data_IF_281494194864
#
_entry.id   IF_281494194864
#
_cell.length_a   1.000
_cell.length_b   1.000
_cell.length_c   1.000
_cell.angle_alpha   90.00
_cell.angle_beta   90.00
_cell.angle_gamma   90.00
#
_symmetry.space_group_name_H-M   'P 1'
#
loop_
_entity.id
_entity.type
_entity.pdbx_description
1 polymer ?
#
# COMPACT_ATOMS: atom_id res chain seq x y z
N UNK A 1 38.36 -36.73 18.63
CA UNK A 1 37.97 -35.35 18.05
C UNK A 1 37.26 -35.14 17.00
N UNK A 2 36.63 -36.19 16.15
CA UNK A 2 35.84 -35.90 14.89
C UNK A 2 34.94 -35.48 14.54
N UNK A 3 33.46 -36.06 15.84
CA UNK A 3 32.61 -36.31 15.39
C UNK A 3 31.43 -34.47 15.62
N UNK A 4 32.28 -33.78 16.19
CA UNK A 4 31.56 -32.61 16.55
C UNK A 4 31.74 -31.59 15.25
N UNK A 5 32.95 -31.92 13.73
CA UNK A 5 32.67 -31.22 13.15
C UNK A 5 31.88 -31.02 12.02
N UNK A 6 30.92 -31.69 11.90
CA UNK A 6 29.67 -31.74 11.09
C UNK A 6 28.57 -30.47 11.53
N UNK A 7 28.52 -30.68 13.15
CA UNK A 7 27.84 -30.20 14.19
C UNK A 7 28.69 -28.29 14.05
N UNK A 8 29.87 -28.14 14.18
CA UNK A 8 30.79 -26.67 13.98
C UNK A 8 29.96 -26.14 12.51
N UNK A 9 30.21 -26.71 11.15
CA UNK A 9 29.85 -26.29 10.36
C UNK A 9 28.18 -26.28 10.00
N UNK A 10 27.45 -26.67 11.05
CA UNK A 10 25.99 -26.42 10.61
C UNK A 10 25.67 -24.98 11.56
N UNK A 11 26.21 -24.93 12.76
CA UNK A 11 26.08 -23.73 13.23
C UNK A 11 26.84 -22.63 12.54
N UNK A 12 28.11 -22.92 12.44
CA UNK A 12 28.61 -21.66 11.23
C UNK A 12 27.37 -21.21 10.05
N UNK A 13 27.25 -22.42 9.82
CA UNK A 13 25.85 -21.62 8.32
C UNK A 13 25.01 -21.05 9.19
N UNK A 14 24.50 -21.52 10.28
CA UNK A 14 23.36 -20.87 10.85
C UNK A 14 23.47 -19.48 11.48
N UNK A 15 24.57 -19.08 12.41
CA UNK A 15 25.50 -17.91 12.40
C UNK A 15 24.78 -16.76 11.25
N UNK A 16 25.62 -17.45 9.96
CA UNK A 16 25.82 -17.06 8.70
C UNK A 16 23.87 -16.36 8.17
N UNK A 17 23.18 -17.25 8.08
CA UNK A 17 21.84 -17.21 7.86
C UNK A 17 20.65 -16.19 8.64
N UNK A 18 21.29 -15.88 9.94
CA UNK A 18 20.53 -15.08 10.89
C UNK A 18 20.67 -13.94 11.00
N UNK A 19 21.30 -13.25 10.27
CA UNK A 19 21.87 -11.58 10.18
C UNK A 19 21.03 -11.56 8.59
N UNK A 20 20.93 -12.35 7.65
CA UNK A 20 20.40 -12.38 6.47
C UNK A 20 18.92 -12.28 6.81
N UNK A 21 18.55 -13.07 7.63
CA UNK A 21 17.27 -13.21 8.22
C UNK A 21 16.14 -11.92 8.59
N UNK A 22 17.19 -11.12 9.60
CA UNK A 22 17.30 -10.52 10.22
C UNK A 22 16.96 -9.05 9.32
N UNK A 23 17.84 -8.93 8.00
CA UNK A 23 17.68 -7.46 7.59
C UNK A 23 16.57 -7.71 6.25
N UNK A 24 16.49 -8.87 5.83
CA UNK A 24 15.13 -9.61 4.74
C UNK A 24 14.40 -8.98 6.20
N UNK A 25 13.62 -8.95 7.22
CA UNK A 25 12.83 -8.99 8.19
C UNK A 25 12.71 -7.09 8.30
N UNK A 26 14.26 -6.86 8.38
CA UNK A 26 13.84 -5.18 8.66
C UNK A 26 12.94 -4.55 7.39
N UNK A 27 13.80 -4.94 5.91
CA UNK A 27 13.77 -4.21 4.34
C UNK A 27 12.09 -5.00 4.89
N UNK A 28 11.41 -5.82 4.58
CA UNK A 28 10.26 -5.89 4.75
C UNK A 28 9.03 -5.32 5.40
N UNK A 29 9.87 -5.25 6.90
CA UNK A 29 9.00 -4.01 7.70
C UNK A 29 9.02 -2.80 7.56
N UNK A 30 10.21 -2.32 6.97
CA UNK A 30 10.18 -1.16 6.84
C UNK A 30 9.12 -0.69 4.92
N UNK A 31 9.49 -1.75 4.23
CA UNK A 31 8.50 -1.51 3.16
C UNK A 31 6.98 -1.65 3.47
N UNK A 32 6.38 -2.62 4.31
CA UNK A 32 5.38 -2.00 4.94
C UNK A 32 4.77 -1.62 5.47
N UNK A 33 5.74 -0.60 6.03
CA UNK A 33 5.29 0.71 6.99
C UNK A 33 4.94 1.60 5.69
N UNK A 34 5.85 1.30 4.89
CA UNK A 34 6.06 2.95 4.13
C UNK A 34 4.62 2.42 3.07
N UNK A 35 3.72 1.29 2.55
CA UNK A 35 3.11 0.48 1.84
C UNK A 35 1.82 1.06 2.39
N UNK A 36 1.41 0.31 3.84
CA UNK A 36 0.44 0.61 4.67
C UNK A 36 -0.36 1.80 4.51
N UNK A 37 -0.20 3.20 4.82
CA UNK A 37 -0.70 4.33 4.53
C UNK A 37 -1.41 4.95 3.37
N UNK A 38 -0.05 4.35 2.40
CA UNK A 38 -0.69 4.40 0.62
C UNK A 38 -1.82 3.51 0.30
N UNK A 39 -2.15 2.24 0.87
CA UNK A 39 -3.22 1.44 1.00
C UNK A 39 -4.22 1.89 1.59
N UNK A 40 -4.11 2.29 2.72
CA UNK A 40 -5.24 3.00 3.58
C UNK A 40 -5.93 4.21 2.44
N UNK A 41 -5.35 5.11 2.28
CA UNK A 41 -5.17 6.28 1.19
C UNK A 41 -5.91 5.83 -0.09
N UNK A 42 -5.88 4.64 -0.50
CA UNK A 42 -6.01 3.97 -1.86
C UNK A 42 -7.80 3.69 -1.13
N UNK A 43 -8.17 2.91 -0.26
CA UNK A 43 -9.34 2.16 0.55
C UNK A 43 -10.23 3.77 0.42
N UNK A 44 -9.88 4.60 0.91
CA UNK A 44 -10.54 5.38 1.32
C UNK A 44 -11.71 6.02 0.36
N UNK A 45 -10.19 6.29 -1.17
CA UNK A 45 -10.77 6.93 -2.13
C UNK A 45 -11.15 5.76 -3.21
N UNK A 46 -11.78 4.92 -3.19
CA UNK A 46 -12.31 3.53 -3.74
C UNK A 46 -13.65 3.74 -2.54
N UNK A 47 -13.68 4.23 -1.68
CA UNK A 47 -14.75 4.28 -0.76
C UNK A 47 -15.85 5.53 -1.20
N UNK A 48 -14.79 6.94 -1.67
CA UNK A 48 -15.45 7.98 -1.67
C UNK A 48 -15.93 7.79 -3.54
N UNK A 49 -15.64 7.38 -4.06
CA UNK A 49 -15.78 7.04 -5.77
C UNK A 49 -17.39 6.01 -5.71
N UNK A 50 -17.22 4.96 -4.76
CA UNK A 50 -18.53 3.92 -4.63
C UNK A 50 -19.51 5.42 -4.03
N UNK A 51 -19.53 6.19 -2.79
CA UNK A 51 -19.92 7.11 -2.76
C UNK A 51 -20.64 7.87 -3.98
N UNK A 52 -19.76 8.40 -4.40
CA UNK A 52 -20.21 9.44 -5.67
C UNK A 52 -21.09 8.82 -6.43
N UNK A 53 -20.89 7.15 -6.68
CA UNK A 53 -21.57 6.60 -8.18
C UNK A 53 -23.37 6.31 -7.36
N UNK A 54 -22.85 6.08 -6.19
CA UNK A 54 -24.50 5.69 -5.47
C UNK A 54 -25.53 6.76 -5.29
N UNK A 55 -24.84 8.00 -5.18
CA UNK A 55 -25.48 9.43 -5.04
C UNK A 55 -26.41 9.65 -6.65
N UNK A 56 -27.24 10.10 -6.38
CA UNK A 56 -28.17 10.65 -7.38
C UNK A 56 -27.80 12.20 -7.41
N UNK A 57 -26.80 13.22 -7.85
CA UNK A 57 -26.61 14.49 -7.40
C UNK A 57 -27.39 15.67 -7.90
N UNK A 58 -28.41 14.92 -8.94
CA UNK A 58 -29.95 16.06 -9.24
C UNK A 58 -30.71 15.64 -7.46
N UNK A 59 -30.68 15.05 -7.32
CA UNK A 59 -31.91 14.63 -6.16
C UNK A 59 -31.63 15.67 -4.87
N UNK A 60 -30.11 16.12 -5.04
CA UNK A 60 -29.44 17.07 -3.72
C UNK A 60 -29.53 18.55 -4.27
N UNK A 61 -30.55 19.12 -4.00
CA UNK A 61 -30.85 20.30 -3.74
C UNK A 61 -29.56 21.73 -4.21
N UNK A 62 -28.73 21.35 -3.09
CA UNK A 62 -27.44 21.97 -2.56
C UNK A 62 -26.69 21.72 -4.34
N UNK A 63 -26.81 20.50 -4.43
CA UNK A 63 -25.15 20.48 -5.87
C UNK A 63 -26.18 20.29 -6.85
N UNK A 64 -27.46 20.83 -7.15
CA UNK A 64 -27.92 21.47 -8.65
C UNK A 64 -27.15 22.51 -9.23
N UNK A 65 -27.07 23.29 -8.65
CA UNK A 65 -26.22 24.75 -9.15
C UNK A 65 -24.57 24.07 -9.96
N UNK A 66 -24.21 23.30 -9.92
CA UNK A 66 -23.05 22.53 -10.46
C UNK A 66 -23.24 20.93 -11.11
N UNK A 67 -23.67 21.27 -12.36
CA UNK A 67 -24.16 19.99 -12.69
C UNK A 67 -23.06 19.15 -13.35
N UNK A 68 -21.67 19.58 -13.54
CA UNK A 68 -20.41 18.66 -13.82
C UNK A 68 -19.89 18.39 -12.73
N UNK A 69 -20.06 18.47 -11.21
CA UNK A 69 -19.74 18.43 -10.02
C UNK A 69 -19.35 16.61 -10.42
N UNK A 70 -20.00 15.88 -10.39
CA UNK A 70 -19.97 14.98 -10.28
C UNK A 70 -18.66 14.27 -11.44
N UNK A 71 -18.69 14.44 -12.70
CA UNK A 71 -17.64 14.22 -13.40
C UNK A 71 -16.58 14.90 -12.79
N UNK A 72 -16.58 16.25 -12.64
CA UNK A 72 -14.89 16.24 -12.40
C UNK A 72 -14.99 16.03 -10.88
N UNK A 73 -15.58 15.34 -9.75
CA UNK A 73 -15.13 14.91 -8.49
C UNK A 73 -14.52 13.48 -9.15
N UNK A 74 -15.38 12.87 -9.99
CA UNK A 74 -14.69 11.78 -10.39
C UNK A 74 -13.18 11.58 -10.83
N UNK A 75 -13.01 12.91 -11.65
CA UNK A 75 -11.76 13.25 -12.34
C UNK A 75 -10.72 13.38 -11.35
N UNK A 76 -10.91 14.57 -10.98
CA UNK A 76 -9.84 14.79 -9.41
C UNK A 76 -9.88 13.16 -8.84
N UNK A 77 -10.54 12.31 -8.35
CA UNK A 77 -10.17 11.01 -7.46
C UNK A 77 -9.69 10.12 -8.01
N UNK A 78 -9.78 9.83 -9.58
CA UNK A 78 -8.69 9.56 -10.39
C UNK A 78 -7.62 9.59 -10.86
N UNK A 79 -7.25 10.47 -10.62
CA UNK A 79 -6.29 11.32 -10.67
C UNK A 79 -5.59 11.47 -9.42
N UNK A 80 -5.65 11.69 -7.98
CA UNK A 80 -5.46 11.04 -7.00
C UNK A 80 -5.30 9.55 -7.04
N UNK A 81 -6.17 8.56 -7.21
CA UNK A 81 -5.60 7.25 -7.46
C UNK A 81 -3.91 6.88 -8.24
N UNK A 82 -4.38 7.39 -8.82
CA UNK A 82 -2.91 7.07 -10.43
C UNK A 82 -1.59 7.82 -9.56
N UNK A 83 -1.69 8.82 -8.68
CA UNK A 83 -0.38 9.84 -7.69
C UNK A 83 -0.40 8.56 -6.33
N UNK A 84 -1.29 8.06 -6.33
CA UNK A 84 -1.16 7.02 -4.98
C UNK A 84 -0.80 5.81 -5.43
N UNK A 85 -1.14 5.58 -6.78
CA UNK A 85 -0.29 4.25 -7.48
C UNK A 85 0.76 4.16 -7.91
N UNK A 86 1.14 5.43 -8.68
CA UNK A 86 2.72 5.57 -8.58
C UNK A 86 3.93 5.71 -7.29
N UNK A 87 3.36 5.92 -6.48
CA UNK A 87 3.71 6.05 -5.14
C UNK A 87 4.42 5.04 -4.39
N UNK A 88 3.01 3.49 -5.12
CA UNK A 88 3.34 2.87 -4.23
C UNK A 88 4.08 1.75 -4.88
N UNK A 89 4.26 2.06 -6.18
CA UNK A 89 4.77 1.57 -7.66
C UNK A 89 6.49 1.64 -7.15
N UNK A 90 6.65 2.99 -6.54
CA UNK A 90 8.09 3.81 -6.17
C UNK A 90 8.66 2.61 -5.02
N UNK A 91 7.55 2.14 -4.12
CA UNK A 91 8.13 1.21 -2.65
C UNK A 91 8.10 -0.09 -2.83
N UNK A 92 7.78 -0.48 -3.94
CA UNK A 92 7.72 -2.25 -4.47
C UNK A 92 9.05 -2.45 -5.47
#
# INVERSE_FOLDING_TARGET
MAHDQPLLVVQEALKKCFPVVEEQQDLWQSTLQDCLPLLSSLSNLAEQLQAAQSLRFEDVLALRPFPDLQERLRRKQLEAGDIVLDKLTERL
#
